data_IF_880204016479
#
_entry.id   IF_880204016479
#
_cell.length_a   1.000
_cell.length_b   1.000
_cell.length_c   1.000
_cell.angle_alpha   90.00
_cell.angle_beta   90.00
_cell.angle_gamma   90.00
#
_symmetry.space_group_name_H-M   'P 1'
#
loop_
_entity.id
_entity.type
_entity.pdbx_description
1 polymer ?
#
# COMPACT_ATOMS: atom_id res chain seq x y z
N UNK A 1 -3.72 -49.19 66.57
CA UNK A 1 -4.55 -49.87 64.90
C UNK A 1 -4.69 -48.46 64.23
N UNK A 2 -5.56 -47.34 64.32
CA UNK A 2 -5.98 -46.54 63.80
C UNK A 2 -4.61 -45.39 63.29
N UNK A 3 -3.74 -45.66 63.91
CA UNK A 3 -2.16 -44.70 63.79
C UNK A 3 -1.53 -45.38 62.49
N UNK A 4 -1.85 -46.46 62.27
CA UNK A 4 -1.20 -47.63 60.64
C UNK A 4 -2.28 -46.89 59.47
N UNK A 5 -3.60 -47.27 59.99
CA UNK A 5 -4.68 -46.80 58.79
C UNK A 5 -4.46 -45.59 58.42
N UNK A 6 -4.44 -44.93 59.71
CA UNK A 6 -4.02 -42.91 58.93
C UNK A 6 -3.32 -43.04 58.06
N UNK A 7 -1.70 -43.61 58.83
CA UNK A 7 -0.62 -43.67 58.10
C UNK A 7 -0.89 -43.96 56.54
N UNK A 8 -1.49 -45.24 56.20
CA UNK A 8 -1.86 -45.93 54.69
C UNK A 8 -2.56 -45.20 53.83
N UNK A 9 -3.60 -43.91 54.51
CA UNK A 9 -4.17 -43.30 53.71
C UNK A 9 -3.38 -41.65 53.23
N UNK A 10 -2.41 -41.43 53.95
CA UNK A 10 -1.85 -40.08 54.01
C UNK A 10 -1.08 -40.99 52.54
N UNK A 11 -0.51 -41.85 52.94
CA UNK A 11 0.75 -42.98 51.86
C UNK A 11 0.02 -42.67 50.48
N UNK A 12 -1.69 -43.45 50.37
CA UNK A 12 -1.82 -43.61 49.42
C UNK A 12 -2.89 -41.94 48.50
N UNK A 13 -3.24 -41.01 49.25
CA UNK A 13 -3.10 -39.69 48.70
C UNK A 13 -2.10 -39.13 48.15
N UNK A 14 -0.90 -39.64 49.12
CA UNK A 14 0.31 -38.92 48.30
C UNK A 14 0.75 -39.93 47.03
N UNK A 15 0.72 -40.92 46.97
CA UNK A 15 0.64 -41.60 45.49
C UNK A 15 0.32 -41.05 44.66
N UNK A 16 -1.16 -40.68 44.20
CA UNK A 16 -2.28 -40.07 42.96
C UNK A 16 -1.54 -38.65 43.25
N UNK A 17 -1.47 -38.12 44.09
CA UNK A 17 -0.82 -36.62 43.39
C UNK A 17 0.53 -36.98 43.17
N UNK A 18 1.76 -37.33 43.21
CA UNK A 18 2.72 -37.65 42.13
C UNK A 18 2.89 -38.39 41.35
N UNK A 19 1.99 -39.23 40.89
CA UNK A 19 1.29 -40.02 39.62
C UNK A 19 1.04 -38.71 38.80
N UNK A 20 0.18 -37.79 39.38
CA UNK A 20 -0.52 -36.79 37.88
C UNK A 20 0.23 -35.61 38.18
N UNK A 21 1.57 -35.78 38.78
CA UNK A 21 2.52 -34.37 39.22
C UNK A 21 2.86 -33.94 37.48
N UNK A 22 2.96 -32.50 37.24
CA UNK A 22 3.22 -31.89 35.88
C UNK A 22 4.96 -32.13 35.99
N UNK A 23 5.44 -32.43 35.22
CA UNK A 23 6.71 -32.20 35.05
C UNK A 23 7.44 -31.03 35.19
N UNK A 24 8.80 -31.49 35.06
CA UNK A 24 9.67 -30.22 35.92
C UNK A 24 9.58 -28.75 35.01
N UNK A 25 9.74 -29.51 33.61
CA UNK A 25 9.69 -28.38 32.26
C UNK A 25 8.34 -27.36 32.17
N UNK A 26 7.47 -28.51 31.90
CA UNK A 26 5.59 -27.83 32.26
C UNK A 26 5.83 -27.11 33.19
N UNK A 27 6.20 -26.88 34.12
CA UNK A 27 6.39 -26.04 35.71
C UNK A 27 7.60 -24.79 35.43
N UNK A 28 8.60 -24.77 34.38
CA UNK A 28 9.13 -24.17 33.88
C UNK A 28 8.15 -23.10 32.66
N UNK A 29 7.53 -23.96 31.33
CA UNK A 29 7.10 -23.35 30.90
C UNK A 29 5.75 -22.58 31.12
N UNK A 30 5.21 -22.59 32.17
CA UNK A 30 3.98 -22.04 32.45
C UNK A 30 4.94 -20.93 33.59
N UNK A 31 5.69 -20.37 34.04
CA UNK A 31 6.61 -19.87 34.77
C UNK A 31 6.17 -19.89 36.19
N UNK A 32 5.93 -21.48 36.82
CA UNK A 32 5.98 -21.65 37.98
C UNK A 32 7.22 -21.97 38.53
N UNK A 33 8.19 -22.38 38.11
CA UNK A 33 9.88 -23.05 38.26
C UNK A 33 10.51 -21.84 37.04
N UNK A 34 11.78 -21.42 38.24
CA UNK A 34 12.81 -20.57 37.19
C UNK A 34 13.76 -21.40 36.47
N UNK A 35 13.77 -21.12 35.45
CA UNK A 35 15.60 -22.00 34.92
C UNK A 35 16.95 -21.86 35.44
N UNK A 36 17.13 -22.61 36.07
CA UNK A 36 19.04 -22.16 36.39
C UNK A 36 18.72 -22.59 38.69
N UNK A 37 20.08 -22.03 38.67
CA UNK A 37 20.12 -22.58 40.19
C UNK A 37 19.51 -21.67 40.70
N UNK A 38 18.51 -22.13 42.22
CA UNK A 38 18.19 -20.39 42.78
C UNK A 38 18.79 -19.76 43.35
N UNK A 39 20.16 -19.52 43.68
CA UNK A 39 20.82 -18.88 44.29
C UNK A 39 21.15 -17.77 43.39
N UNK A 40 21.38 -18.22 41.92
CA UNK A 40 21.69 -17.09 40.81
C UNK A 40 20.40 -16.77 39.95
N UNK A 41 18.86 -17.05 40.63
CA UNK A 41 17.87 -16.90 39.48
C UNK A 41 17.72 -15.16 39.85
N UNK A 42 17.85 -14.40 41.23
CA UNK A 42 17.49 -13.51 41.07
C UNK A 42 18.81 -12.54 40.40
N UNK A 43 20.07 -12.89 40.28
CA UNK A 43 21.04 -11.96 39.83
C UNK A 43 20.52 -12.16 38.06
N UNK A 44 20.24 -13.38 37.85
CA UNK A 44 20.17 -13.98 36.01
C UNK A 44 18.92 -12.76 35.85
N UNK A 45 18.08 -12.71 36.38
CA UNK A 45 16.47 -11.99 35.94
C UNK A 45 17.17 -10.59 35.94
N UNK A 46 17.55 -10.22 37.43
CA UNK A 46 18.00 -8.62 36.83
C UNK A 46 19.04 -8.24 35.89
N UNK A 47 20.18 -9.19 35.76
CA UNK A 47 20.51 -8.57 34.45
C UNK A 47 19.95 -8.96 32.66
N UNK A 48 18.79 -10.02 33.10
CA UNK A 48 17.78 -10.20 31.56
C UNK A 48 16.98 -8.75 31.79
N UNK A 49 16.38 -8.33 32.80
CA UNK A 49 15.55 -7.39 32.80
C UNK A 49 16.66 -5.82 32.61
N UNK A 50 18.09 -5.89 32.72
CA UNK A 50 18.65 -4.64 32.38
C UNK A 50 19.51 -4.46 31.10
N UNK A 51 18.96 -5.67 30.15
CA UNK A 51 19.38 -6.35 28.64
C UNK A 51 18.16 -5.80 28.03
N UNK A 52 16.75 -5.91 28.62
CA UNK A 52 15.72 -5.57 28.33
C UNK A 52 15.43 -4.16 27.86
N UNK A 53 15.71 -3.86 29.31
CA UNK A 53 15.49 -1.88 29.56
C UNK A 53 16.46 -1.47 27.88
N UNK A 54 17.60 -2.12 28.13
CA UNK A 54 18.37 -1.13 27.12
C UNK A 54 18.10 -1.20 26.05
N UNK A 55 18.02 -2.39 25.66
CA UNK A 55 17.11 -2.99 24.31
C UNK A 55 15.96 -1.72 24.27
N UNK A 56 14.84 -1.73 24.93
CA UNK A 56 14.00 -0.70 24.49
C UNK A 56 14.00 0.60 24.72
N UNK A 57 15.42 1.00 25.30
CA UNK A 57 15.47 2.57 25.48
C UNK A 57 16.06 3.03 24.17
N UNK A 58 16.82 2.06 23.44
CA UNK A 58 17.53 1.93 22.08
C UNK A 58 16.79 1.90 21.11
N UNK A 59 14.91 1.17 21.29
CA UNK A 59 14.31 1.28 20.44
C UNK A 59 13.55 2.41 20.51
N UNK A 60 12.91 2.51 21.43
CA UNK A 60 12.34 3.82 21.70
C UNK A 60 12.96 4.97 21.21
N UNK A 61 14.24 5.33 21.19
CA UNK A 61 15.19 6.52 20.52
C UNK A 61 14.74 6.31 19.01
N UNK A 62 14.82 5.14 18.26
CA UNK A 62 14.70 5.01 16.94
C UNK A 62 13.55 5.16 16.53
N UNK A 63 12.29 5.11 17.45
CA UNK A 63 11.04 5.02 17.20
C UNK A 63 10.51 6.21 15.91
N UNK A 64 9.83 5.21 14.91
CA UNK A 64 9.70 6.77 13.69
C UNK A 64 8.44 7.59 14.15
N UNK A 65 8.10 8.63 13.71
CA UNK A 65 6.86 9.40 13.60
C UNK A 65 5.64 8.83 12.73
N UNK A 66 4.48 9.01 13.64
CA UNK A 66 3.11 8.75 13.21
C UNK A 66 3.09 8.95 11.87
N UNK A 67 2.92 10.06 11.17
CA UNK A 67 3.22 10.48 10.13
C UNK A 67 4.07 9.94 9.18
N UNK A 68 5.74 9.31 9.48
CA UNK A 68 6.70 8.55 8.90
C UNK A 68 5.72 7.42 8.36
N UNK A 69 5.28 6.77 9.43
CA UNK A 69 4.52 5.06 9.52
C UNK A 69 3.21 5.74 8.41
N UNK A 70 2.41 6.73 8.13
CA UNK A 70 1.18 6.89 7.51
C UNK A 70 1.54 7.20 6.01
N UNK A 71 3.00 7.94 5.89
CA UNK A 71 3.56 8.22 4.22
C UNK A 71 4.16 6.78 3.70
N UNK A 72 4.60 5.47 4.95
CA UNK A 72 4.33 4.24 4.48
C UNK A 72 3.86 3.63 4.35
N UNK A 73 2.14 3.73 4.44
CA UNK A 73 1.52 2.79 4.49
C UNK A 73 1.15 1.77 5.52
N UNK A 74 1.90 2.41 6.67
CA UNK A 74 1.48 1.03 7.59
C UNK A 74 0.66 1.77 8.64
N UNK A 75 0.44 2.56 8.85
CA UNK A 75 -0.89 3.13 9.41
C UNK A 75 -2.31 3.76 8.33
N UNK A 76 -3.11 2.82 7.96
CA UNK A 76 -3.88 3.46 7.70
C UNK A 76 -5.17 4.39 7.93
N UNK A 77 -4.97 4.55 8.92
CA UNK A 77 -6.16 5.19 9.47
C UNK A 77 -5.97 6.61 10.33
N UNK A 78 -6.70 7.82 10.22
CA UNK A 78 -6.76 8.97 10.96
C UNK A 78 -7.32 8.57 11.79
N UNK A 79 -6.80 9.42 12.72
CA UNK A 79 -6.70 9.28 14.00
C UNK A 79 -7.99 9.45 14.94
N UNK A 80 -8.84 10.26 14.47
CA UNK A 80 -10.40 10.21 14.66
C UNK A 80 -11.18 9.18 14.12
N UNK A 81 -10.48 8.13 14.20
CA UNK A 81 -11.45 6.58 13.54
C UNK A 81 -11.04 5.86 14.89
N UNK A 82 -11.75 5.13 15.66
CA UNK A 82 -11.84 4.29 16.23
C UNK A 82 -10.64 2.66 15.69
N UNK A 83 -10.11 2.38 16.40
CA UNK A 83 -8.89 0.93 15.49
C UNK A 83 -9.93 -0.19 15.18
N UNK A 84 -11.13 -0.29 16.02
CA UNK A 84 -11.95 -1.48 15.45
C UNK A 84 -12.52 -0.83 13.99
N UNK A 85 -12.73 0.01 13.09
CA UNK A 85 -13.21 0.62 12.18
C UNK A 85 -12.59 0.81 11.06
N UNK A 86 -11.24 0.82 11.57
CA UNK A 86 -10.22 1.31 10.28
C UNK A 86 -10.92 -0.21 8.74
N UNK A 87 -10.56 -1.31 9.54
CA UNK A 87 -10.97 -2.32 8.35
C UNK A 87 -12.11 -2.53 7.72
N UNK A 88 -13.16 -1.91 8.56
CA UNK A 88 -14.59 -1.85 7.76
C UNK A 88 -14.78 0.23 6.74
N UNK A 89 -13.88 1.04 7.91
CA UNK A 89 -13.90 2.02 6.47
C UNK A 89 -12.86 1.66 5.15
N UNK A 90 -11.81 1.25 5.40
CA UNK A 90 -11.34 0.97 4.55
C UNK A 90 -11.56 0.01 3.21
N UNK A 91 -12.58 -1.03 3.59
CA UNK A 91 -13.24 -2.14 2.68
C UNK A 91 -14.40 -0.81 1.95
N UNK A 92 -15.12 -0.02 2.57
CA UNK A 92 -15.94 1.17 2.36
C UNK A 92 -15.16 1.75 0.92
N UNK A 93 -14.14 2.19 1.56
CA UNK A 93 -13.40 3.36 0.57
C UNK A 93 -13.16 2.51 -0.73
N UNK A 94 -12.88 1.08 -0.71
CA UNK A 94 -12.20 0.32 -1.88
C UNK A 94 -13.67 0.32 -2.68
N UNK A 95 -14.24 -0.14 -1.64
CA UNK A 95 -16.10 -0.60 -2.73
C UNK A 95 -16.49 0.70 -3.32
N UNK A 96 -16.27 1.76 -2.83
CA UNK A 96 -16.85 3.21 -3.54
C UNK A 96 -16.03 3.10 -4.68
N UNK A 97 -14.62 3.63 -4.50
CA UNK A 97 -13.26 3.93 -5.71
C UNK A 97 -13.87 2.51 -6.71
N UNK A 98 -14.27 1.30 -6.60
CA UNK A 98 -14.57 0.31 -7.67
C UNK A 98 -15.82 0.63 -8.41
N UNK A 99 -16.98 0.94 -7.40
CA UNK A 99 -18.09 1.27 -8.13
C UNK A 99 -17.99 2.66 -9.05
N UNK A 100 -17.33 3.78 -8.37
CA UNK A 100 -16.89 5.08 -8.99
C UNK A 100 -16.14 4.41 -10.42
N UNK A 101 -15.47 3.32 -10.14
CA UNK A 101 -14.08 3.44 -11.79
C UNK A 101 -15.11 2.44 -12.55
N UNK A 102 -16.02 1.34 -12.25
CA UNK A 102 -16.56 0.91 -12.96
C UNK A 102 -17.45 1.33 -13.79
N UNK A 103 -18.45 2.68 -13.22
CA UNK A 103 -19.36 3.92 -13.66
C UNK A 103 -18.70 3.87 -14.87
N UNK A 104 -17.22 4.71 -14.43
CA UNK A 104 -16.69 5.14 -15.82
C UNK A 104 -15.87 4.64 -16.65
N UNK A 105 -15.71 3.02 -16.41
CA UNK A 105 -15.38 2.34 -17.62
C UNK A 105 -16.64 2.25 -18.62
N UNK A 106 -18.10 2.17 -18.29
CA UNK A 106 -19.00 1.80 -18.36
C UNK A 106 -19.13 2.85 -19.57
N UNK A 107 -18.83 4.14 -19.18
CA UNK A 107 -19.19 5.71 -20.39
C UNK A 107 -18.12 5.61 -20.86
N UNK A 108 -16.88 4.35 -21.38
CA UNK A 108 -15.84 4.93 -21.49
C UNK A 108 -15.66 5.17 -23.46
N UNK A 109 -15.65 6.47 -24.00
CA UNK A 109 -15.35 7.02 -25.33
C UNK A 109 -14.47 5.84 -26.19
N UNK A 110 -14.78 5.95 -26.95
CA UNK A 110 -14.19 5.30 -28.31
C UNK A 110 -13.68 5.71 -28.77
N UNK A 111 -12.18 5.43 -29.49
CA UNK A 111 -11.29 5.75 -30.24
C UNK A 111 -11.42 6.85 -31.29
N UNK A 112 -12.70 6.56 -31.98
CA UNK A 112 -12.95 7.30 -32.90
C UNK A 112 -13.99 8.24 -32.48
N UNK A 113 -14.38 8.31 -31.36
CA UNK A 113 -15.24 9.82 -30.93
C UNK A 113 -14.08 10.54 -29.94
N UNK A 114 -12.72 10.13 -29.68
CA UNK A 114 -11.78 10.82 -29.22
C UNK A 114 -10.88 11.91 -30.65
N UNK A 115 -11.10 10.69 -31.82
CA UNK A 115 -10.48 11.63 -32.50
C UNK A 115 -11.26 12.67 -33.69
N UNK A 116 -12.65 12.49 -33.11
CA UNK A 116 -13.32 13.41 -33.72
C UNK A 116 -13.63 14.61 -33.57
N UNK A 117 -13.33 14.18 -31.27
CA UNK A 117 -12.94 15.61 -30.66
C UNK A 117 -11.45 16.04 -31.15
N UNK A 118 -10.67 15.48 -31.77
CA UNK A 118 -9.45 16.22 -32.10
C UNK A 118 -8.58 16.10 -30.54
N UNK A 119 -8.72 14.71 -29.85
CA UNK A 119 -8.26 14.64 -28.64
C UNK A 119 -6.70 13.41 -29.00
N UNK A 120 -7.08 12.56 -29.97
CA UNK A 120 -6.62 12.06 -30.59
C UNK A 120 -5.93 11.86 -31.57
N UNK A 121 -5.16 11.97 -32.37
CA UNK A 121 -4.77 12.30 -34.12
C UNK A 121 -5.27 11.09 -34.60
N UNK A 122 -5.83 10.83 -35.91
CA UNK A 122 -5.90 9.61 -36.64
C UNK A 122 -4.79 9.39 -37.45
N UNK A 123 -4.04 8.73 -36.68
CA UNK A 123 -2.80 7.90 -36.87
C UNK A 123 -2.90 6.26 -36.46
N UNK A 124 -2.26 5.42 -37.67
CA UNK A 124 -1.81 4.44 -37.67
C UNK A 124 -0.34 4.23 -37.16
N UNK A 125 0.60 5.24 -36.47
CA UNK A 125 1.62 5.54 -36.18
C UNK A 125 1.73 5.02 -34.61
N UNK A 126 2.94 4.56 -34.51
CA UNK A 126 2.88 4.01 -32.88
C UNK A 126 2.95 5.04 -31.96
N UNK A 127 2.72 5.63 -31.02
CA UNK A 127 2.71 6.59 -30.15
C UNK A 127 4.32 7.50 -29.42
N UNK A 128 4.63 6.83 -29.81
CA UNK A 128 6.06 7.42 -29.22
C UNK A 128 6.44 8.15 -30.77
N UNK A 129 6.21 7.81 -31.54
CA UNK A 129 6.92 8.64 -32.97
C UNK A 129 5.58 10.02 -33.49
N UNK A 130 4.17 9.49 -32.76
CA UNK A 130 3.24 10.60 -33.36
C UNK A 130 3.65 11.98 -32.92
N UNK A 131 4.23 12.33 -31.96
CA UNK A 131 4.37 13.99 -32.24
C UNK A 131 5.89 14.25 -33.32
N UNK A 132 7.02 13.48 -33.31
CA UNK A 132 7.67 13.91 -34.57
C UNK A 132 6.91 13.85 -35.87
N UNK A 133 6.18 13.05 -36.01
CA UNK A 133 5.62 12.80 -37.10
C UNK A 133 4.71 14.40 -37.44
N UNK A 134 3.83 14.17 -36.73
CA UNK A 134 3.12 15.45 -36.61
C UNK A 134 3.31 17.09 -36.85
N UNK A 135 4.87 17.05 -36.08
CA UNK A 135 5.41 18.02 -36.46
C UNK A 135 6.41 18.05 -38.22
N UNK A 136 6.40 17.01 -38.40
CA UNK A 136 7.51 16.98 -39.60
C UNK A 136 6.08 17.55 -40.79
N UNK A 137 4.98 16.90 -40.46
CA UNK A 137 4.10 17.08 -41.50
C UNK A 137 3.29 18.48 -41.38
N UNK A 138 3.67 19.71 -40.02
CA UNK A 138 3.43 21.02 -40.08
C UNK A 138 4.55 21.58 -40.39
N UNK A 139 5.37 21.24 -40.51
CA UNK A 139 6.54 21.68 -41.76
C UNK A 139 6.41 21.66 -42.81
N UNK A 140 6.19 20.50 -43.64
CA UNK A 140 5.94 20.35 -45.03
C UNK A 140 4.93 20.95 -45.41
N UNK A 141 3.92 21.38 -44.19
CA UNK A 141 2.55 22.18 -44.60
C UNK A 141 2.77 23.80 -45.02
N UNK A 142 3.38 24.02 -43.68
CA UNK A 142 4.32 25.30 -43.57
C UNK A 142 4.84 25.95 -45.01
N UNK A 143 5.73 24.97 -45.08
CA UNK A 143 6.70 25.06 -46.43
C UNK A 143 5.87 25.25 -47.70
N UNK A 144 4.97 24.29 -47.83
CA UNK A 144 3.88 24.30 -49.16
C UNK A 144 3.24 25.27 -49.31
N UNK A 145 2.59 26.13 -48.29
CA UNK A 145 1.55 26.95 -48.12
C UNK A 145 2.22 28.29 -48.32
N UNK A 146 3.58 28.47 -47.62
CA UNK A 146 4.62 29.22 -48.03
C UNK A 146 4.89 30.11 -49.58
N UNK A 147 5.01 28.50 -50.11
CA UNK A 147 5.15 29.10 -51.99
C UNK A 147 3.79 28.94 -51.93
N UNK A 148 2.77 28.90 -51.53
CA UNK A 148 1.74 28.73 -52.84
C UNK A 148 1.55 30.23 -53.11
N UNK A 149 1.64 31.33 -51.77
CA UNK A 149 1.47 32.46 -51.09
C UNK A 149 2.37 33.35 -51.71
N UNK A 150 3.42 32.99 -52.11
CA UNK A 150 4.63 33.81 -52.87
C UNK A 150 4.10 33.64 -54.47
N UNK A 151 3.36 32.84 -54.48
CA UNK A 151 2.78 32.32 -56.63
C UNK A 151 1.64 33.20 -56.42
N UNK A 152 0.76 33.79 -55.41
CA UNK A 152 -0.31 34.11 -55.24
C UNK A 152 -1.03 35.29 -56.37
N UNK A 153 -1.54 34.66 -57.08
CA UNK A 153 -1.77 36.02 -57.88
C UNK A 153 -2.24 37.42 -57.70
N UNK A 154 -2.00 38.85 -58.62
CA UNK A 154 -2.61 39.71 -58.80
C UNK A 154 -4.04 39.92 -58.66
N UNK A 155 -4.19 41.21 -58.22
CA UNK A 155 -5.54 41.26 -58.84
C UNK A 155 -6.47 41.64 -59.64
N UNK A 156 -5.69 42.33 -60.48
CA UNK A 156 -5.73 42.66 -62.38
C UNK A 156 -5.87 40.87 -62.88
N UNK A 157 -5.12 40.22 -62.64
CA UNK A 157 -4.78 38.54 -63.00
C UNK A 157 -6.32 38.14 -62.55
N UNK A 158 -6.92 38.00 -61.38
CA UNK A 158 -7.81 37.72 -60.69
C UNK A 158 -9.51 38.49 -61.45
N UNK A 159 -9.14 39.49 -61.90
CA UNK A 159 -10.21 40.39 -62.51
C UNK A 159 -10.03 39.58 -64.56
N UNK A 160 -9.17 39.29 -64.39
CA UNK A 160 -9.25 39.37 -66.39
C UNK A 160 -9.58 37.79 -66.17
N UNK A 161 -9.27 36.35 -65.53
CA UNK A 161 -9.77 35.08 -64.92
C UNK A 161 -11.00 35.22 -64.84
N UNK A 162 -11.92 36.34 -64.26
CA UNK A 162 -13.04 36.44 -64.31
C UNK A 162 -13.53 35.93 -62.54
N UNK A 163 -12.91 35.88 -62.12
CA UNK A 163 -12.94 35.68 -60.69
C UNK A 163 -13.22 36.70 -59.17
N UNK A 164 -12.73 37.76 -60.40
CA UNK A 164 -13.07 38.77 -59.29
C UNK A 164 -13.71 39.88 -60.37
N UNK A 165 -14.96 40.46 -59.72
CA UNK A 165 -15.75 41.71 -60.90
C UNK A 165 -15.71 43.13 -60.21
N UNK A 166 -15.87 43.79 -60.94
CA UNK A 166 -15.76 45.43 -60.67
C UNK A 166 -16.72 45.77 -59.76
#
# INVERSE_FOLDING_TARGET
NQFLQSMTEVATKLERKLECRPDKQDLVDRNVLKEGAPRLQAAKEAVRKEKLAQNLDHMFGQRPERDELEQRNIIKGDQTIAPALQAAQEALKKEKLAQGLAHKLEQRPEKSSLVDRNVLKDDSCAPAIQAAKSELEREKLSQSLEKQIQERPDSEQLLQKGVLHH
#
